data_IF_745674088746
#
_entry.id   IF_745674088746
#
_cell.length_a   1.000
_cell.length_b   1.000
_cell.length_c   1.000
_cell.angle_alpha   90.00
_cell.angle_beta   90.00
_cell.angle_gamma   90.00
#
_symmetry.space_group_name_H-M   'P 1'
#
loop_
_entity.id
_entity.type
_entity.pdbx_description
1 polymer ?
#
# COMPACT_ATOMS: atom_id res chain seq x y z
N UNK A 1 -35.44 11.94 2.42
CA UNK A 1 -36.78 11.83 2.49
C UNK A 1 -37.39 11.31 1.27
N UNK A 2 -38.44 10.27 1.25
CA UNK A 2 -38.91 9.53 0.24
C UNK A 2 -40.08 10.75 -0.57
N UNK A 3 -40.47 11.48 0.03
CA UNK A 3 -41.14 13.28 -0.33
C UNK A 3 -40.17 13.94 -1.19
N UNK A 4 -38.60 14.02 -1.41
CA UNK A 4 -38.15 14.90 -2.11
C UNK A 4 -38.35 14.41 -3.69
N UNK A 5 -37.88 16.04 -4.47
CA UNK A 5 -37.93 15.67 -5.54
C UNK A 5 -37.07 16.46 -6.51
N UNK A 6 -36.43 15.79 -7.54
CA UNK A 6 -35.77 16.18 -8.13
C UNK A 6 -35.64 16.98 -9.39
N UNK A 7 -34.65 17.57 -10.16
CA UNK A 7 -35.14 17.91 -11.42
C UNK A 7 -35.88 19.10 -11.42
N UNK A 8 -36.03 20.22 -10.43
CA UNK A 8 -37.01 21.48 -10.22
C UNK A 8 -38.92 20.36 -9.66
N UNK A 9 -38.93 19.49 -9.38
CA UNK A 9 -39.98 18.80 -9.13
C UNK A 9 -40.46 18.00 -10.02
N UNK A 10 -39.65 17.35 -11.09
CA UNK A 10 -39.87 16.71 -12.52
C UNK A 10 -39.96 15.33 -11.99
N UNK A 11 -38.97 14.58 -10.88
CA UNK A 11 -38.36 13.42 -10.96
C UNK A 11 -38.50 13.03 -9.41
N UNK A 12 -39.22 11.78 -8.54
CA UNK A 12 -39.20 11.13 -7.59
C UNK A 12 -38.10 11.26 -7.06
N UNK A 13 -37.64 10.83 -5.54
CA UNK A 13 -36.37 10.70 -4.94
C UNK A 13 -36.24 9.22 -5.60
N UNK A 14 -36.76 8.17 -5.22
CA UNK A 14 -36.74 6.89 -5.37
C UNK A 14 -35.95 6.60 -6.94
N UNK A 15 -36.23 7.45 -7.89
CA UNK A 15 -35.38 7.34 -9.49
C UNK A 15 -33.90 8.23 -8.90
N UNK A 16 -33.52 8.41 -8.29
CA UNK A 16 -31.88 9.26 -7.86
C UNK A 16 -31.71 8.77 -6.51
N UNK A 17 -32.48 7.87 -5.89
CA UNK A 17 -31.36 7.39 -4.22
C UNK A 17 -30.31 6.71 -4.48
N UNK A 18 -29.84 6.24 -5.30
CA UNK A 18 -28.83 5.83 -5.23
C UNK A 18 -27.75 6.29 -5.54
N UNK A 19 -28.14 7.56 -6.72
CA UNK A 19 -26.98 8.07 -7.29
C UNK A 19 -26.78 9.69 -7.19
N UNK A 20 -27.85 10.23 -5.45
CA UNK A 20 -27.98 11.44 -5.11
C UNK A 20 -26.39 11.65 -4.23
N UNK A 21 -25.51 10.56 -3.76
CA UNK A 21 -24.52 10.88 -2.86
C UNK A 21 -23.47 11.26 -4.48
N UNK A 22 -23.15 10.76 -5.14
CA UNK A 22 -22.46 10.88 -6.08
C UNK A 22 -22.80 12.83 -7.00
N UNK A 23 -24.41 13.03 -6.91
CA UNK A 23 -24.66 14.24 -6.93
C UNK A 23 -23.90 15.57 -6.17
N UNK A 24 -23.62 15.05 -4.64
CA UNK A 24 -22.98 15.55 -3.78
C UNK A 24 -21.64 15.92 -3.56
N UNK A 25 -21.07 14.19 -3.85
CA UNK A 25 -19.83 14.42 -4.13
C UNK A 25 -19.12 15.30 -5.35
N UNK A 26 -19.85 15.06 -6.49
CA UNK A 26 -19.35 16.54 -7.46
C UNK A 26 -19.74 17.80 -7.32
N UNK A 27 -20.62 18.05 -6.13
CA UNK A 27 -20.72 19.64 -5.96
C UNK A 27 -20.08 20.18 -5.09
N UNK A 28 -19.48 19.36 -4.06
CA UNK A 28 -18.53 19.35 -3.53
C UNK A 28 -16.83 19.71 -4.35
N UNK A 29 -17.14 18.94 -5.21
CA UNK A 29 -15.67 18.81 -5.87
C UNK A 29 -15.43 20.25 -6.55
N UNK A 30 -16.78 20.25 -7.23
CA UNK A 30 -16.70 21.81 -8.03
C UNK A 30 -16.59 23.14 -7.52
N UNK A 31 -16.96 23.05 -6.56
CA UNK A 31 -16.81 24.03 -5.20
C UNK A 31 -15.82 24.19 -4.60
N UNK A 32 -14.82 23.24 -4.62
CA UNK A 32 -13.19 23.22 -4.45
C UNK A 32 -12.46 23.82 -5.58
N UNK A 33 -12.68 22.87 -6.52
CA UNK A 33 -11.65 23.46 -7.66
C UNK A 33 -12.06 24.86 -8.45
N UNK A 34 -13.56 25.77 -7.71
CA UNK A 34 -13.40 26.77 -8.53
C UNK A 34 -13.23 27.92 -7.36
N UNK A 35 -12.74 27.37 -6.13
CA UNK A 35 -11.85 28.03 -4.74
C UNK A 35 -10.67 27.93 -5.23
N UNK A 36 -10.13 27.00 -5.63
CA UNK A 36 -8.63 26.37 -5.56
C UNK A 36 -8.78 25.57 -6.97
N UNK A 37 -8.53 26.25 -7.94
CA UNK A 37 -8.36 25.84 -8.93
C UNK A 37 -6.81 25.06 -9.50
N UNK A 38 -6.20 25.03 -8.79
CA UNK A 38 -4.74 24.32 -9.26
C UNK A 38 -4.39 23.32 -7.86
N UNK A 39 -5.29 23.33 -6.96
CA UNK A 39 -5.17 22.15 -5.86
C UNK A 39 -5.84 20.74 -5.84
N UNK A 40 -5.48 19.71 -6.33
CA UNK A 40 -6.44 18.92 -6.15
C UNK A 40 -7.19 18.26 -4.59
N UNK A 41 -8.46 18.34 -4.56
CA UNK A 41 -9.44 18.20 -3.81
C UNK A 41 -9.43 16.42 -2.85
N UNK A 42 -9.02 16.69 -1.60
CA UNK A 42 -9.01 15.80 -0.65
C UNK A 42 -10.99 15.43 -0.32
N UNK A 43 -11.51 14.59 -1.13
CA UNK A 43 -12.54 14.01 -0.13
C UNK A 43 -12.84 12.35 0.18
N UNK A 44 -13.87 12.26 1.46
CA UNK A 44 -13.71 11.31 1.92
C UNK A 44 -15.49 11.28 2.41
N UNK A 45 -16.40 10.10 1.81
CA UNK A 45 -17.36 9.74 1.54
C UNK A 45 -18.14 8.67 2.21
N UNK A 46 -18.99 8.94 3.35
CA UNK A 46 -19.68 7.38 3.72
C UNK A 46 -20.72 6.45 2.60
N UNK A 47 -21.30 7.81 2.00
CA UNK A 47 -22.00 7.04 0.69
C UNK A 47 -21.22 6.85 -0.89
N UNK A 48 -21.75 5.89 -1.31
CA UNK A 48 -20.79 5.71 -2.65
C UNK A 48 -21.75 5.32 -3.46
N UNK A 49 -22.10 5.28 -5.09
CA UNK A 49 -22.41 5.15 -6.25
C UNK A 49 -21.58 4.66 -6.95
N UNK A 50 -21.86 4.17 -7.92
CA UNK A 50 -21.10 3.48 -9.34
C UNK A 50 -19.97 4.75 -10.05
N UNK A 51 -18.76 5.40 -9.96
CA UNK A 51 -17.92 6.32 -10.55
C UNK A 51 -17.77 7.40 -9.88
N UNK A 52 -18.28 7.36 -7.83
CA UNK A 52 -18.04 8.02 -7.03
C UNK A 52 -16.28 8.49 -6.85
N UNK A 53 -15.54 7.15 -7.18
CA UNK A 53 -14.43 7.23 -6.99
C UNK A 53 -13.43 8.55 -7.76
N UNK A 54 -14.33 8.68 -8.88
CA UNK A 54 -13.66 9.88 -9.52
C UNK A 54 -14.05 11.50 -8.54
N UNK A 55 -14.18 11.37 -7.45
CA UNK A 55 -14.59 12.71 -6.39
C UNK A 55 -13.75 12.46 -5.67
N UNK A 56 -13.68 10.93 -4.90
CA UNK A 56 -12.83 11.36 -3.67
C UNK A 56 -13.06 9.80 -3.30
N UNK A 57 -12.53 8.91 -2.01
CA UNK A 57 -12.57 8.04 -1.25
C UNK A 57 -13.77 7.75 -0.07
N UNK A 58 -13.94 6.49 0.09
CA UNK A 58 -15.00 6.45 1.36
C UNK A 58 -14.34 5.41 2.07
N UNK A 59 -15.52 5.01 3.13
CA UNK A 59 -15.22 4.56 4.32
C UNK A 59 -16.75 3.67 4.43
N UNK A 60 -16.20 2.31 5.23
CA UNK A 60 -17.23 1.51 5.06
C UNK A 60 -18.64 1.68 6.07
N UNK A 61 -18.40 3.21 6.89
CA UNK A 61 -19.60 3.45 7.61
C UNK A 61 -18.99 2.87 9.02
N UNK A 62 -19.90 2.81 10.01
CA UNK A 62 -20.11 2.86 11.50
C UNK A 62 -19.77 1.19 11.95
N UNK A 63 -18.32 0.66 11.60
CA UNK A 63 -18.39 -0.47 12.13
C UNK A 63 -17.93 -0.53 14.09
N UNK A 64 -17.56 -1.77 14.41
CA UNK A 64 -17.86 -1.88 15.92
C UNK A 64 -16.37 -2.58 16.37
N UNK A 65 -15.70 -2.40 17.21
CA UNK A 65 -15.01 -2.29 18.00
C UNK A 65 -14.84 -3.66 18.41
N UNK A 66 -14.64 -4.89 17.52
CA UNK A 66 -14.94 -5.79 17.78
C UNK A 66 -13.99 -7.23 16.61
N UNK A 67 -13.95 -8.37 16.57
CA UNK A 67 -13.14 -8.97 15.77
C UNK A 67 -14.00 -9.34 14.96
N UNK A 68 -14.94 -8.96 14.41
CA UNK A 68 -16.42 -9.47 13.79
C UNK A 68 -16.14 -8.68 12.57
N UNK A 69 -16.27 -7.30 13.31
CA UNK A 69 -16.06 -6.52 12.34
C UNK A 69 -14.39 -5.92 11.86
N UNK A 70 -13.44 -6.63 12.59
CA UNK A 70 -12.08 -6.72 11.83
C UNK A 70 -12.31 -7.70 10.61
N UNK A 71 -13.15 -8.52 11.03
CA UNK A 71 -12.64 -9.81 9.75
C UNK A 71 -13.40 -9.48 8.74
N UNK A 72 -15.05 -8.63 8.65
CA UNK A 72 -15.22 -8.25 7.46
C UNK A 72 -14.75 -7.00 7.37
N UNK A 73 -13.90 -6.59 7.68
CA UNK A 73 -13.31 -5.25 7.02
C UNK A 73 -12.65 -5.48 5.73
N UNK A 74 -11.73 -6.49 5.25
CA UNK A 74 -11.04 -7.41 4.25
C UNK A 74 -12.24 -7.63 3.29
N UNK A 75 -13.11 -8.36 3.11
CA UNK A 75 -14.07 -8.83 1.97
C UNK A 75 -14.65 -7.80 1.76
N UNK A 76 -15.21 -6.56 2.91
CA UNK A 76 -15.95 -4.89 2.65
C UNK A 76 -14.86 -4.02 1.15
N UNK A 77 -13.60 -4.09 2.08
CA UNK A 77 -12.51 -3.30 1.00
C UNK A 77 -12.21 -4.09 -0.06
N UNK A 78 -11.98 -4.93 -0.25
CA UNK A 78 -11.80 -6.14 -1.82
C UNK A 78 -13.57 -5.87 -2.56
N UNK A 79 -14.51 -6.26 -2.03
CA UNK A 79 -15.17 -5.78 -2.23
C UNK A 79 -15.74 -4.41 -3.45
N UNK A 80 -15.50 -3.61 -2.51
CA UNK A 80 -15.25 -1.85 -2.89
C UNK A 80 -14.57 -1.88 -4.05
N UNK A 81 -13.25 -2.37 -3.95
CA UNK A 81 -11.96 -1.93 -5.17
C UNK A 81 -12.54 -3.17 -6.19
N UNK A 82 -12.93 -3.60 -6.34
CA UNK A 82 -13.76 -4.52 -7.40
C UNK A 82 -14.53 -3.67 -7.98
N UNK A 83 -15.53 -3.22 -7.09
CA UNK A 83 -16.76 -2.04 -8.02
C UNK A 83 -16.09 -1.04 -8.31
N UNK A 84 -14.74 -1.09 -8.36
CA UNK A 84 -14.43 0.80 -8.95
C UNK A 84 -14.45 2.01 -7.92
N UNK A 85 -14.21 1.19 -6.46
CA UNK A 85 -14.22 1.98 -5.26
C UNK A 85 -12.57 1.92 -4.94
N UNK A 86 -11.45 2.11 -5.32
CA UNK A 86 -10.38 1.89 -5.18
C UNK A 86 -9.60 2.38 -3.86
N UNK A 87 -10.31 3.81 -3.39
CA UNK A 87 -9.49 4.49 -2.47
C UNK A 87 -10.63 4.05 -1.08
N UNK A 88 -10.97 3.12 -0.59
CA UNK A 88 -11.42 2.41 0.72
C UNK A 88 -10.80 2.28 1.80
N UNK A 89 -10.99 2.10 2.62
CA UNK A 89 -10.84 1.77 4.63
C UNK A 89 -12.21 2.08 5.33
N UNK A 90 -11.51 1.67 6.39
CA UNK A 90 -12.47 1.40 7.50
C UNK A 90 -12.27 2.22 8.90
N UNK A 91 -12.91 2.60 10.23
CA UNK A 91 -12.42 3.41 10.98
C UNK A 91 -11.93 1.63 12.01
N UNK A 92 -10.91 2.64 12.69
CA UNK A 92 -9.59 1.87 13.10
C UNK A 92 -9.51 2.30 14.60
N UNK A 93 -9.77 1.68 15.60
CA UNK A 93 -10.15 0.12 15.69
C UNK A 93 -11.56 -0.17 15.86
N UNK A 94 -12.18 0.69 15.07
CA UNK A 94 -13.99 0.17 14.90
C UNK A 94 -14.79 1.73 15.51
N UNK A 95 -15.78 2.28 15.38
CA UNK A 95 -16.12 2.95 15.11
C UNK A 95 -16.95 3.12 16.96
N UNK A 96 -17.88 2.22 16.64
CA UNK A 96 -18.56 2.11 18.17
C UNK A 96 -18.09 0.94 18.63
N UNK A 97 -18.31 0.79 20.53
CA UNK A 97 -17.83 0.23 21.22
C UNK A 97 -16.45 0.74 21.68
N UNK A 98 -15.67 -0.33 22.49
CA UNK A 98 -14.24 0.51 22.91
C UNK A 98 -13.52 -1.13 22.67
N UNK A 99 -12.55 -0.75 21.59
CA UNK A 99 -11.60 -1.68 21.87
C UNK A 99 -10.38 -1.61 22.95
N UNK A 100 -10.23 -2.89 23.08
CA UNK A 100 -8.92 -3.48 24.38
C UNK A 100 -8.09 -3.30 23.43
N UNK A 101 -6.41 -2.99 24.22
CA UNK A 101 -5.80 -2.86 24.15
C UNK A 101 -5.10 -4.53 22.75
N UNK A 102 -5.23 -5.20 22.93
CA UNK A 102 -5.17 -6.45 21.89
C UNK A 102 -5.77 -6.22 20.52
N UNK A 103 -7.24 -6.12 20.71
CA UNK A 103 -8.02 -5.68 19.22
C UNK A 103 -7.38 -4.28 18.58
N UNK A 104 -7.46 -3.37 19.07
CA UNK A 104 -6.19 -2.09 18.78
C UNK A 104 -5.31 -2.69 17.87
N UNK A 105 -4.12 -3.24 18.60
CA UNK A 105 -3.41 -3.46 18.13
C UNK A 105 -3.79 -4.62 16.58
N UNK A 106 -4.45 -5.22 16.79
CA UNK A 106 -4.73 -6.19 15.81
C UNK A 106 -5.47 -5.41 14.59
N UNK A 107 -6.73 -4.88 14.84
CA UNK A 107 -6.84 -3.60 13.74
C UNK A 107 -5.51 -2.83 13.22
N UNK A 108 -4.60 -2.33 13.52
CA UNK A 108 -3.50 -1.67 13.22
C UNK A 108 -2.96 -2.33 12.40
N UNK A 109 -2.67 -3.95 12.75
CA UNK A 109 -1.84 -5.01 12.11
C UNK A 109 -2.29 -5.45 11.05
N UNK A 110 -3.85 -5.25 10.79
CA UNK A 110 -5.03 -5.86 9.68
C UNK A 110 -5.08 -4.80 8.99
N UNK A 111 -5.02 -3.52 8.96
CA UNK A 111 -5.61 -2.51 8.33
C UNK A 111 -4.38 -1.44 7.79
N UNK A 112 -3.19 -1.62 8.32
CA UNK A 112 -2.40 -0.75 7.73
C UNK A 112 -1.86 -0.02 6.26
N UNK A 113 -2.28 -1.31 5.70
CA UNK A 113 -1.97 -1.35 4.09
C UNK A 113 -3.50 -1.04 3.44
N UNK A 114 -4.00 -0.73 4.31
CA UNK A 114 -5.58 -0.20 3.23
C UNK A 114 -5.14 1.27 2.99
N UNK A 115 -5.95 1.60 1.75
CA UNK A 115 -5.92 2.93 1.28
C UNK A 115 -6.26 4.19 1.94
N UNK A 116 -7.12 3.79 2.50
CA UNK A 116 -7.95 4.73 3.57
C UNK A 116 -7.44 4.10 5.13
N UNK A 117 -6.52 4.50 5.92
CA UNK A 117 -6.00 4.33 7.18
C UNK A 117 -6.61 5.28 8.19
N UNK A 118 -7.42 5.42 8.79
CA UNK A 118 -8.02 6.31 10.29
C UNK A 118 -7.96 5.98 11.31
N UNK A 119 -7.73 6.49 12.46
CA UNK A 119 -8.82 6.22 13.84
C UNK A 119 -9.47 7.35 13.98
N UNK A 120 -10.75 6.36 14.54
CA UNK A 120 -11.89 6.91 14.23
C UNK A 120 -13.02 6.09 15.52
N UNK A 121 -13.57 7.33 15.94
CA UNK A 121 -14.80 6.76 17.14
C UNK A 121 -16.08 7.86 17.12
N UNK A 122 -17.17 7.20 17.94
CA UNK A 122 -18.03 7.88 18.01
C UNK A 122 -17.51 8.63 19.51
N UNK A 123 -18.47 9.91 19.09
CA UNK A 123 -18.47 10.80 20.98
C UNK A 123 -19.32 9.97 21.18
N UNK A 124 -18.17 9.79 22.97
CA UNK A 124 -18.71 9.12 24.12
C UNK A 124 -18.28 7.96 24.19
N UNK A 125 -17.53 7.04 23.77
CA UNK A 125 -16.72 5.87 23.40
C UNK A 125 -15.16 6.41 24.14
N UNK A 126 -14.80 5.22 24.73
CA UNK A 126 -13.27 5.59 25.04
C UNK A 126 -12.18 5.85 24.13
N UNK A 127 -11.54 6.51 24.76
CA UNK A 127 -10.36 7.50 23.67
C UNK A 127 -9.65 6.11 23.58
N UNK A 128 -9.30 6.32 22.05
CA UNK A 128 -9.17 5.04 21.50
C UNK A 128 -7.02 5.60 20.33
N UNK A 129 -6.66 6.85 20.77
CA UNK A 129 -5.53 7.07 19.94
C UNK A 129 -4.73 6.05 21.11
N UNK A 130 -3.34 5.84 20.15
CA UNK A 130 -2.34 4.30 20.30
C UNK A 130 -1.76 4.92 21.70
N UNK A 131 -1.79 6.09 21.99
CA UNK A 131 -1.00 6.03 23.88
C UNK A 131 -2.07 5.38 25.00
N UNK A 132 -3.24 5.14 24.27
CA UNK A 132 -4.39 5.06 25.51
C UNK A 132 -4.10 3.56 25.90
N UNK A 133 -4.05 2.58 25.28
CA UNK A 133 -3.16 1.57 25.62
C UNK A 133 -2.41 1.19 25.87
N UNK A 134 -1.48 1.82 26.38
CA UNK A 134 -0.04 2.00 27.47
C UNK A 134 0.92 1.23 26.29
N UNK A 135 2.08 1.46 26.96
CA UNK A 135 3.39 1.28 26.67
C UNK A 135 4.05 -0.04 25.35
N UNK A 136 3.42 -0.90 25.26
CA UNK A 136 3.97 -2.22 24.96
C UNK A 136 2.69 -1.71 23.18
N UNK A 137 1.32 -1.49 23.57
CA UNK A 137 0.72 -1.35 22.48
C UNK A 137 0.85 -0.05 21.57
N UNK A 138 1.48 0.40 22.53
CA UNK A 138 1.66 2.35 21.52
C UNK A 138 3.09 1.99 20.52
N UNK A 139 3.73 1.31 21.37
CA UNK A 139 4.92 0.66 20.18
C UNK A 139 5.03 0.16 19.18
N UNK A 140 4.11 -0.91 19.36
CA UNK A 140 3.54 -2.11 18.38
C UNK A 140 3.16 -0.59 16.66
N UNK A 141 1.78 -0.16 17.38
CA UNK A 141 1.09 0.35 16.50
C UNK A 141 2.26 1.48 15.74
N UNK A 142 3.06 2.22 16.50
CA UNK A 142 3.78 3.00 16.18
C UNK A 142 5.13 2.80 14.73
N UNK A 143 5.37 1.71 15.03
CA UNK A 143 6.08 0.29 14.24
C UNK A 143 5.51 0.16 13.36
N UNK A 144 4.22 -0.24 12.84
CA UNK A 144 2.62 -0.07 12.01
C UNK A 144 2.94 1.09 11.02
N UNK A 145 2.37 2.40 11.87
CA UNK A 145 2.44 3.82 10.94
C UNK A 145 3.68 3.92 10.27
N UNK A 146 4.59 3.66 10.96
CA UNK A 146 6.25 3.86 10.48
C UNK A 146 6.33 3.41 9.44
N UNK A 147 5.64 1.74 9.19
CA UNK A 147 6.07 0.89 8.06
C UNK A 147 5.36 1.37 6.79
N UNK A 148 3.88 2.02 7.33
CA UNK A 148 3.02 2.68 6.09
C UNK A 148 3.85 3.83 5.44
N UNK A 149 4.14 4.48 6.37
CA UNK A 149 4.98 6.15 6.39
C UNK A 149 6.12 5.93 5.52
N UNK A 150 6.47 4.60 5.38
CA UNK A 150 7.73 4.25 4.71
C UNK A 150 7.46 4.05 3.41
N UNK A 151 5.87 2.60 3.29
CA UNK A 151 5.57 2.29 2.01
C UNK A 151 4.34 3.50 1.09
N UNK A 152 4.69 4.55 1.95
CA UNK A 152 3.67 5.43 0.82
C UNK A 152 4.19 5.83 -0.55
N UNK A 153 5.59 5.80 -0.75
CA UNK A 153 6.30 6.12 -2.10
C UNK A 153 5.44 4.55 -3.11
N UNK A 154 5.34 3.23 -2.47
CA UNK A 154 4.61 1.88 -3.43
C UNK A 154 2.86 2.62 -3.20
N UNK A 155 2.09 2.82 -2.27
CA UNK A 155 1.07 2.83 -2.00
C UNK A 155 0.18 3.68 -3.17
N UNK A 156 1.55 5.03 -3.15
CA UNK A 156 1.42 6.27 -4.12
C UNK A 156 1.57 6.06 -5.37
N UNK A 157 2.16 4.56 -6.01
CA UNK A 157 2.13 4.41 -7.34
C UNK A 157 1.48 3.51 -7.68
N UNK A 158 0.70 2.73 -6.26
CA UNK A 158 -0.32 1.67 -6.78
C UNK A 158 -2.10 2.45 -7.52
N UNK A 159 -2.05 4.16 -6.21
CA UNK A 159 -2.59 5.03 -6.91
C UNK A 159 -2.74 5.59 -8.05
N UNK A 160 -0.97 5.72 -8.84
CA UNK A 160 -0.76 6.29 -10.39
C UNK A 160 -1.17 5.17 -11.32
N UNK A 161 -0.86 3.67 -10.98
CA UNK A 161 -1.38 2.34 -11.54
C UNK A 161 -2.84 2.42 -11.80
N UNK A 162 -3.65 2.79 -11.21
CA UNK A 162 -4.95 2.73 -10.75
C UNK A 162 -5.49 3.83 -12.10
N UNK A 163 -4.89 4.85 -11.77
CA UNK A 163 -5.81 5.92 -12.73
C UNK A 163 -5.38 4.93 -14.00
N UNK A 164 -4.28 4.39 -14.68
CA UNK A 164 -3.79 4.31 -16.13
C UNK A 164 -4.69 3.10 -16.34
N UNK A 165 -4.19 1.99 -15.49
CA UNK A 165 -5.23 0.54 -15.60
C UNK A 165 -6.44 0.38 -15.08
N UNK A 166 -7.21 0.60 -14.02
CA UNK A 166 -8.07 0.46 -13.21
C UNK A 166 -8.08 -0.37 -12.53
N UNK A 167 -6.72 -0.88 -12.66
CA UNK A 167 -6.73 -2.03 -11.39
C UNK A 167 -6.55 -1.50 -9.63
N UNK A 168 -7.22 -2.13 -9.45
CA UNK A 168 -7.30 -1.66 -7.44
C UNK A 168 -5.98 -1.56 -6.57
N UNK A 169 -6.31 -0.87 -5.27
CA UNK A 169 -4.84 -1.32 -4.76
C UNK A 169 -5.14 -2.40 -4.17
N UNK A 170 -6.01 -2.45 -3.10
CA UNK A 170 -6.29 -4.14 -2.62
C UNK A 170 -6.75 -4.99 -4.11
N UNK A 171 -6.51 -6.20 -4.08
CA UNK A 171 -6.75 -7.08 -4.89
C UNK A 171 -7.06 -8.51 -3.82
N UNK A 172 -8.09 -9.13 -4.31
CA UNK A 172 -8.13 -10.78 -4.38
C UNK A 172 -7.18 -11.30 -4.79
N UNK A 173 -7.15 -12.55 -4.50
CA UNK A 173 -5.69 -13.68 -4.80
C UNK A 173 -6.10 -13.70 -6.69
N UNK A 174 -7.72 -14.40 -6.58
CA UNK A 174 -7.95 -14.73 -8.08
C UNK A 174 -7.75 -13.47 -9.16
N UNK A 175 -7.19 -12.17 -8.96
CA UNK A 175 -7.21 -11.10 -9.73
C UNK A 175 -6.02 -11.46 -10.53
N UNK A 176 -4.91 -11.45 -9.38
CA UNK A 176 -3.66 -11.86 -9.89
C UNK A 176 -2.90 -12.90 -10.10
N UNK A 177 -3.73 -13.97 -9.10
CA UNK A 177 -3.62 -15.74 -9.53
C UNK A 177 -4.86 -16.70 -10.33
N UNK A 178 -5.10 -16.52 -11.29
CA UNK A 178 -6.39 -16.50 -11.56
C UNK A 178 -6.50 -18.28 -11.62
N UNK A 179 -5.58 -19.04 -12.13
CA UNK A 179 -5.09 -20.05 -11.94
C UNK A 179 -5.03 -20.71 -11.06
N UNK A 180 -5.04 -20.25 -9.64
CA UNK A 180 -4.94 -20.70 -8.55
C UNK A 180 -6.65 -20.66 -7.79
N UNK A 181 -7.65 -20.14 -8.58
CA UNK A 181 -9.22 -19.65 -7.99
C UNK A 181 -9.65 -20.89 -6.96
N UNK A 182 -9.26 -22.29 -7.07
CA UNK A 182 -10.30 -22.83 -6.55
C UNK A 182 -9.02 -22.90 -5.26
N UNK A 183 -8.15 -23.16 -4.94
CA UNK A 183 -6.92 -23.43 -3.81
C UNK A 183 -7.35 -22.32 -3.12
N UNK A 184 -7.18 -21.06 -3.87
CA UNK A 184 -7.09 -19.69 -2.98
C UNK A 184 -8.59 -19.30 -2.96
N UNK A 185 -9.36 -19.93 -2.90
CA UNK A 185 -11.23 -19.81 -2.61
C UNK A 185 -11.25 -19.57 -1.11
N UNK A 186 -11.09 -20.64 -0.27
CA UNK A 186 -11.50 -20.70 1.24
C UNK A 186 -10.38 -19.80 1.80
N UNK A 187 -9.51 -18.48 1.08
CA UNK A 187 -8.61 -17.55 1.67
C UNK A 187 -9.09 -16.02 1.28
N UNK A 188 -10.26 -16.09 0.45
CA UNK A 188 -10.47 -14.66 -0.14
C UNK A 188 -11.07 -13.48 0.65
N UNK A 189 -11.50 -14.32 1.88
CA UNK A 189 -11.54 -13.27 2.88
C UNK A 189 -10.92 -12.77 3.70
N UNK A 190 -9.73 -13.20 4.00
CA UNK A 190 -9.11 -13.20 4.55
C UNK A 190 -7.26 -12.79 4.04
N UNK A 191 -7.03 -13.26 2.94
CA UNK A 191 -5.91 -12.93 2.31
C UNK A 191 -6.22 -11.75 1.42
N UNK A 192 -5.04 -10.89 1.11
CA UNK A 192 -5.18 -9.53 -0.21
C UNK A 192 -4.23 -9.21 -0.69
N UNK A 193 -3.83 -9.16 -2.07
CA UNK A 193 -2.73 -8.44 -1.99
C UNK A 193 -2.78 -6.95 -1.99
N UNK A 194 -1.85 -6.26 -2.40
CA UNK A 194 -1.64 -4.80 -2.27
C UNK A 194 -0.82 -4.72 -3.32
N UNK A 195 -1.41 -4.11 -4.42
CA UNK A 195 -0.83 -4.21 -5.54
C UNK A 195 -0.34 -5.66 -6.26
N UNK A 196 0.28 -5.64 -7.14
CA UNK A 196 0.79 -7.06 -7.78
C UNK A 196 2.09 -7.80 -6.82
N UNK A 197 2.60 -7.35 -5.54
CA UNK A 197 3.75 -7.49 -5.05
C UNK A 197 3.39 -7.72 -3.65
N UNK A 198 2.83 -7.54 -2.85
CA UNK A 198 2.37 -8.03 -1.12
C UNK A 198 1.47 -8.91 -0.98
N UNK A 199 1.42 -9.66 -0.51
CA UNK A 199 0.39 -10.52 -0.07
C UNK A 199 0.47 -10.13 1.45
N UNK A 200 -1.00 -9.84 2.21
CA UNK A 200 -0.98 -9.89 3.42
C UNK A 200 -2.03 -10.46 3.75
N UNK A 201 -2.08 -11.76 5.24
CA UNK A 201 -2.82 -12.86 5.68
C UNK A 201 -2.80 -12.48 7.36
N UNK A 202 -3.89 -11.22 7.54
CA UNK A 202 -3.18 -11.35 8.58
C UNK A 202 -4.08 -11.80 9.65
N UNK A 203 -4.09 -12.60 11.08
CA UNK A 203 -4.65 -12.88 11.98
C UNK A 203 -5.31 -12.55 12.92
N UNK A 204 -6.98 -12.50 12.39
CA UNK A 204 -7.93 -11.86 13.26
C UNK A 204 -8.42 -12.44 14.41
N UNK A 205 -8.60 -13.80 14.23
CA UNK A 205 -9.19 -14.16 15.42
C UNK A 205 -7.94 -15.28 15.70
N UNK A 206 -8.04 -16.45 16.95
CA UNK A 206 -7.22 -16.83 17.31
C UNK A 206 -5.46 -16.86 17.09
N UNK A 207 -4.77 -17.76 17.40
CA UNK A 207 -3.54 -17.43 17.58
C UNK A 207 -2.29 -17.79 16.47
N UNK A 208 -3.38 -18.38 15.47
CA UNK A 208 -3.12 -19.36 14.43
C UNK A 208 -3.39 -19.57 13.05
N UNK A 209 -3.31 -19.86 12.48
CA UNK A 209 -4.31 -20.01 10.75
C UNK A 209 -2.94 -20.41 9.95
N UNK A 210 -4.00 -20.87 8.66
CA UNK A 210 -3.00 -21.53 7.45
C UNK A 210 -2.87 -19.83 6.22
N UNK A 211 -2.16 -19.69 5.42
CA UNK A 211 -1.81 -19.01 4.57
C UNK A 211 -1.46 -19.85 3.15
N UNK A 212 -2.36 -19.34 2.22
CA UNK A 212 -2.16 -19.88 0.36
C UNK A 212 -1.46 -18.90 0.09
N UNK A 213 0.21 -19.22 0.13
CA UNK A 213 0.87 -19.01 -0.67
C UNK A 213 0.81 -19.27 -2.45
N UNK A 214 0.32 -18.58 -3.02
CA UNK A 214 -0.17 -18.67 -4.91
C UNK A 214 0.89 -19.31 -5.91
N UNK A 215 0.90 -20.05 -6.38
CA UNK A 215 1.63 -21.08 -6.82
C UNK A 215 2.47 -20.64 -8.13
N UNK A 216 3.26 -21.23 -8.78
CA UNK A 216 4.13 -20.51 -9.59
C UNK A 216 5.34 -19.20 -9.50
N UNK A 217 5.67 -19.02 -8.23
CA UNK A 217 6.60 -18.18 -7.66
C UNK A 217 6.62 -18.71 -6.50
N UNK A 218 8.14 -17.69 -6.09
CA UNK A 218 8.47 -17.90 -4.63
C UNK A 218 7.93 -16.76 -4.48
N UNK A 219 8.00 -16.86 -2.43
CA UNK A 219 7.80 -15.63 -1.60
C UNK A 219 8.13 -14.87 -0.52
N UNK A 220 8.82 -14.28 -0.28
CA UNK A 220 9.70 -13.68 0.94
C UNK A 220 8.76 -13.47 2.01
N UNK A 221 8.97 -14.17 3.06
CA UNK A 221 8.33 -14.05 4.75
C UNK A 221 9.06 -12.79 5.35
N UNK A 222 8.31 -11.70 5.44
CA UNK A 222 9.25 -10.49 5.43
C UNK A 222 9.53 -10.14 7.06
N UNK A 223 8.80 -11.00 7.44
CA UNK A 223 8.74 -10.78 8.91
C UNK A 223 9.75 -11.92 9.82
N UNK A 224 10.14 -12.95 8.79
CA UNK A 224 10.72 -14.34 9.07
C UNK A 224 11.96 -14.51 8.55
N UNK A 225 12.35 -13.58 7.44
CA UNK A 225 13.67 -12.94 6.78
C UNK A 225 13.67 -14.45 6.12
N UNK A 226 13.17 -14.88 5.41
CA UNK A 226 13.14 -16.31 4.53
C UNK A 226 12.14 -16.25 3.04
N UNK A 227 12.85 -17.12 2.48
CA UNK A 227 12.07 -17.55 1.15
C UNK A 227 10.83 -18.84 1.33
N UNK A 228 9.94 -18.95 0.94
CA UNK A 228 8.45 -19.81 0.42
C UNK A 228 8.41 -20.07 -0.75
N UNK A 229 8.50 -21.44 -0.90
CA UNK A 229 7.19 -21.53 -2.09
C UNK A 229 6.28 -21.69 -2.19
N UNK A 230 5.32 -20.97 -3.33
CA UNK A 230 4.02 -20.66 -3.77
C UNK A 230 3.52 -21.89 -4.16
N UNK A 231 2.13 -22.05 -3.93
CA UNK A 231 1.31 -23.51 -4.20
C UNK A 231 1.45 -24.11 -2.61
N UNK A 232 1.94 -23.69 -1.76
CA UNK A 232 1.70 -24.27 -0.24
C UNK A 232 0.47 -23.51 0.19
N UNK A 233 0.04 -23.85 1.70
CA UNK A 233 -0.37 -23.90 2.45
C UNK A 233 0.54 -23.92 3.38
N UNK A 234 0.73 -22.37 4.10
CA UNK A 234 1.41 -22.27 5.47
C UNK A 234 1.02 -22.44 7.00
N UNK A 235 1.05 -23.33 8.33
CA UNK A 235 0.78 -22.23 9.15
C UNK A 235 1.42 -21.59 9.90
N UNK A 236 0.76 -20.63 10.24
CA UNK A 236 1.80 -19.36 10.73
C UNK A 236 0.96 -19.14 11.86
N UNK A 237 2.01 -18.46 13.11
CA UNK A 237 0.99 -18.43 14.37
C UNK A 237 1.15 -16.72 13.97
N UNK A 238 0.33 -16.10 15.26
CA UNK A 238 0.38 -14.82 15.69
C UNK A 238 1.41 -14.65 16.93
N UNK A 239 1.97 -13.53 16.25
CA UNK A 239 3.64 -13.06 17.25
C UNK A 239 2.68 -11.38 17.60
N UNK A 240 3.45 -10.81 18.73
CA UNK A 240 2.93 -10.04 19.13
C UNK A 240 3.05 -8.81 18.55
N UNK A 241 4.69 -8.89 17.91
CA UNK A 241 4.85 -7.20 16.69
C UNK A 241 4.27 -7.84 15.18
N UNK A 242 3.98 -8.65 14.82
CA UNK A 242 4.22 -9.57 13.20
C UNK A 242 2.75 -9.74 12.83
N UNK A 243 2.71 -9.23 11.53
CA UNK A 243 1.65 -9.71 10.78
C UNK A 243 1.95 -10.50 9.61
N UNK A 244 1.53 -12.13 8.96
CA UNK A 244 1.98 -12.39 8.00
C UNK A 244 1.81 -11.54 7.01
N UNK A 245 3.21 -11.17 6.02
CA UNK A 245 3.32 -10.68 4.84
C UNK A 245 3.79 -11.14 4.18
N UNK A 246 3.55 -11.41 3.27
CA UNK A 246 5.14 -11.84 1.77
C UNK A 246 5.11 -10.88 0.65
N UNK A 247 6.24 -11.29 0.20
CA UNK A 247 6.31 -10.38 -0.54
C UNK A 247 7.15 -11.42 -2.22
N UNK A 248 6.59 -10.73 -3.37
CA UNK A 248 6.18 -11.69 -4.13
C UNK A 248 8.14 -12.00 -4.67
N UNK A 249 8.38 -12.85 -5.46
CA UNK A 249 9.77 -13.11 -5.91
C UNK A 249 9.56 -12.23 -7.18
N UNK A 250 10.58 -11.22 -7.85
CA UNK A 250 10.85 -10.50 -8.77
C UNK A 250 9.97 -8.71 -8.31
N UNK A 251 9.34 -8.90 -7.46
CA UNK A 251 8.94 -7.78 -6.82
C UNK A 251 10.14 -6.13 -6.54
N UNK A 252 9.79 -5.26 -6.95
CA UNK A 252 10.70 -4.03 -6.65
C UNK A 252 10.05 -3.02 -5.73
N UNK A 253 10.13 -2.71 -4.56
CA UNK A 253 8.97 -2.27 -3.57
C UNK A 253 9.91 -1.04 -3.39
N UNK A 254 9.23 0.20 -3.73
CA UNK A 254 9.72 1.90 -2.93
C UNK A 254 9.46 2.40 -1.84
N UNK A 255 10.20 2.12 -0.91
CA UNK A 255 9.97 2.77 0.42
C UNK A 255 10.96 4.10 0.31
N UNK A 256 10.45 4.62 1.55
CA UNK A 256 11.52 5.87 2.24
C UNK A 256 11.89 5.66 3.31
N UNK A 257 13.53 6.29 3.38
CA UNK A 257 14.38 5.62 4.08
C UNK A 257 13.98 5.74 5.39
N UNK A 258 14.72 4.86 6.26
CA UNK A 258 13.53 4.70 7.77
C UNK A 258 14.04 6.15 8.51
N UNK A 259 15.36 7.08 7.94
CA UNK A 259 15.58 8.50 8.43
C UNK A 259 14.77 9.26 8.21
N UNK A 260 13.67 9.30 6.89
CA UNK A 260 12.74 10.27 6.61
C UNK A 260 11.86 10.48 7.91
N UNK A 261 11.77 11.70 8.05
CA UNK A 261 10.65 12.46 9.07
C UNK A 261 9.80 11.83 8.42
N UNK A 262 8.25 11.58 9.53
CA UNK A 262 7.19 11.01 9.34
C UNK A 262 6.23 11.47 8.12
N UNK A 263 6.51 13.10 8.49
CA UNK A 263 5.18 13.92 7.89
C UNK A 263 6.25 14.82 6.49
N UNK A 264 7.14 14.07 6.23
CA UNK A 264 8.00 14.59 5.16
C UNK A 264 7.61 14.06 3.98
N UNK A 265 6.95 15.30 3.22
CA UNK A 265 6.74 15.21 1.57
C UNK A 265 7.57 15.16 0.41
N UNK A 266 8.72 14.82 1.02
CA UNK A 266 9.86 14.98 0.19
C UNK A 266 10.23 13.27 -0.23
N UNK A 267 9.29 13.04 -1.58
CA UNK A 267 9.56 11.41 -2.24
C UNK A 267 11.30 11.71 -2.76
N UNK A 268 12.02 12.82 -2.61
CA UNK A 268 13.20 12.51 -3.67
C UNK A 268 14.07 11.81 -3.28
N UNK A 269 14.42 10.92 -1.71
CA UNK A 269 15.07 9.85 -1.67
C UNK A 269 14.63 8.97 -1.47
N UNK A 270 14.63 7.66 -2.23
CA UNK A 270 13.97 6.37 -2.05
C UNK A 270 14.47 5.11 -1.92
N UNK A 271 14.29 4.51 -1.11
CA UNK A 271 14.91 2.99 -1.25
C UNK A 271 14.27 2.13 -1.88
N UNK A 272 15.04 1.40 -3.15
CA UNK A 272 14.41 0.51 -3.42
C UNK A 272 14.34 -0.98 -2.84
N UNK A 273 13.11 -1.56 -2.56
CA UNK A 273 13.74 -3.44 -1.89
C UNK A 273 13.83 -3.95 -3.13
N UNK A 274 14.91 -4.44 -3.05
CA UNK A 274 14.82 -5.95 -4.41
C UNK A 274 14.23 -7.08 -4.04
N UNK A 275 13.39 -7.99 -4.20
CA UNK A 275 13.19 -9.48 -3.78
C UNK A 275 13.38 -10.25 -5.10
N UNK A 276 14.95 -10.26 -5.15
CA UNK A 276 15.55 -11.55 -6.23
C UNK A 276 15.69 -12.31 -5.71
N UNK A 277 16.03 -13.59 -5.87
CA UNK A 277 16.92 -14.61 -5.62
C UNK A 277 18.16 -14.72 -6.43
N UNK A 278 19.48 -15.10 -6.05
CA UNK A 278 20.25 -15.69 -7.55
C UNK A 278 20.27 -16.61 -8.03
N UNK A 279 19.18 -17.34 -7.94
CA UNK A 279 18.75 -18.45 -8.74
C UNK A 279 17.31 -18.46 -9.19
N UNK A 280 16.55 -16.93 -9.30
CA UNK A 280 16.02 -16.68 -9.90
C UNK A 280 15.38 -16.87 -11.33
N UNK A 281 14.40 -16.88 -12.06
CA UNK A 281 14.24 -17.41 -13.27
C UNK A 281 13.54 -15.68 -13.57
N UNK A 282 12.92 -15.15 -12.64
CA UNK A 282 11.68 -14.16 -12.77
C UNK A 282 13.15 -12.72 -12.75
N UNK A 283 12.54 -11.71 -13.67
CA UNK A 283 12.74 -10.46 -13.55
C UNK A 283 12.16 -9.78 -13.26
N UNK A 284 12.60 -8.32 -12.17
CA UNK A 284 11.92 -7.54 -11.60
C UNK A 284 11.87 -6.15 -12.38
N UNK A 285 10.72 -5.80 -12.70
CA UNK A 285 10.32 -4.59 -13.08
C UNK A 285 9.59 -3.69 -12.53
N UNK A 286 10.16 -2.22 -12.41
CA UNK A 286 8.93 -1.72 -11.52
C UNK A 286 8.92 -0.02 -12.38
N UNK A 287 8.08 0.72 -12.49
CA UNK A 287 7.49 2.21 -12.60
C UNK A 287 7.67 3.11 -12.13
N UNK A 288 8.34 4.01 -11.54
CA UNK A 288 8.44 4.81 -10.16
C UNK A 288 7.86 6.22 -10.87
N UNK A 289 7.08 6.89 -10.03
CA UNK A 289 6.40 8.27 -10.42
C UNK A 289 6.17 9.06 -9.29
N UNK A 290 7.08 10.30 -9.02
CA UNK A 290 6.32 10.99 -8.23
C UNK A 290 6.04 12.32 -8.67
N UNK A 291 5.08 13.38 -7.90
CA UNK A 291 4.93 14.84 -8.33
C UNK A 291 4.77 15.35 -6.86
N UNK A 292 4.32 16.98 -7.14
CA UNK A 292 4.08 17.57 -6.14
C UNK A 292 3.03 17.21 -4.64
N UNK A 293 2.66 15.91 -5.01
CA UNK A 293 1.69 15.76 -4.37
C UNK A 293 0.31 16.47 -4.01
N UNK A 294 0.13 17.62 -4.83
CA UNK A 294 -0.82 18.80 -4.12
C UNK A 294 -1.57 19.47 -5.68
N UNK A 295 -0.74 19.43 -6.80
CA UNK A 295 -1.50 20.03 -7.98
C UNK A 295 -1.81 19.35 -9.28
N UNK A 296 -2.37 19.47 -10.06
CA UNK A 296 -2.78 18.36 -11.16
C UNK A 296 -1.83 18.65 -12.28
N UNK A 297 -0.26 19.31 -12.00
CA UNK A 297 0.88 19.45 -12.88
C UNK A 297 0.80 17.82 -13.30
N UNK A 298 1.16 16.98 -12.83
CA UNK A 298 1.11 15.51 -13.33
C UNK A 298 0.30 15.14 -14.55
N UNK A 299 -0.74 15.93 -14.96
CA UNK A 299 -1.54 15.51 -15.96
C UNK A 299 -1.06 16.27 -16.95
N UNK A 300 -0.03 17.25 -16.86
CA UNK A 300 0.83 17.91 -18.07
C UNK A 300 2.16 17.66 -18.47
N UNK A 301 2.37 16.39 -17.83
CA UNK A 301 3.82 15.77 -17.26
C UNK A 301 4.65 16.35 -16.62
N UNK A 302 4.22 16.72 -15.30
CA UNK A 302 5.15 17.77 -14.52
C UNK A 302 4.96 16.43 -13.40
N UNK A 303 5.93 15.94 -13.59
CA UNK A 303 6.25 14.67 -12.56
C UNK A 303 7.45 14.22 -13.17
N UNK A 304 8.33 13.32 -12.12
CA UNK A 304 9.23 12.73 -12.20
C UNK A 304 8.69 11.03 -12.69
N UNK A 305 9.88 10.42 -13.46
CA UNK A 305 9.37 8.97 -14.12
C UNK A 305 10.15 8.34 -14.38
N UNK A 306 10.97 7.75 -13.84
CA UNK A 306 11.92 6.31 -14.21
C UNK A 306 11.32 4.94 -14.26
N UNK A 307 11.99 3.91 -14.73
CA UNK A 307 11.72 2.87 -14.68
C UNK A 307 12.88 1.95 -14.23
N UNK A 308 12.42 0.85 -13.43
CA UNK A 308 14.14 0.36 -12.92
C UNK A 308 13.38 -1.16 -13.96
N UNK A 309 14.65 -1.71 -14.10
CA UNK A 309 14.24 -3.31 -14.37
C UNK A 309 15.50 -4.35 -14.14
N UNK A 310 15.56 -5.26 -13.24
CA UNK A 310 16.00 -6.04 -12.22
C UNK A 310 16.27 -7.18 -12.60
N UNK A 311 17.56 -7.61 -13.36
CA UNK A 311 17.79 -9.23 -13.78
C UNK A 311 19.11 -9.61 -12.65
N UNK A 312 18.87 -11.03 -12.91
CA UNK A 312 20.16 -11.71 -12.16
C UNK A 312 21.03 -12.66 -13.28
N UNK A 313 22.29 -12.94 -13.35
CA UNK A 313 22.76 -13.82 -13.83
C UNK A 313 23.47 -14.62 -12.67
N UNK A 314 23.27 -15.38 -12.32
CA UNK A 314 23.98 -15.84 -10.57
C UNK A 314 23.89 -15.08 -10.27
N UNK A 315 25.58 -15.11 -9.73
CA UNK A 315 26.20 -14.14 -8.58
C UNK A 315 25.98 -12.62 -8.97
N UNK A 316 25.47 -12.53 -9.79
CA UNK A 316 25.19 -11.03 -10.29
C UNK A 316 24.36 -10.14 -10.60
N UNK A 317 23.48 -9.27 -9.85
CA UNK A 317 22.31 -8.71 -9.72
C UNK A 317 22.64 -7.54 -10.42
N UNK A 318 21.34 -6.96 -11.71
CA UNK A 318 21.86 -5.67 -12.46
C UNK A 318 20.37 -4.77 -12.62
N UNK A 319 20.85 -4.08 -11.69
CA UNK A 319 20.04 -2.92 -11.68
C UNK A 319 20.16 -1.56 -13.33
N UNK A 320 18.91 -1.95 -14.09
CA UNK A 320 18.96 -0.59 -14.98
C UNK A 320 18.14 0.19 -14.15
N UNK A 321 18.33 1.71 -14.47
CA UNK A 321 17.20 2.84 -14.68
C UNK A 321 17.52 2.96 -15.78
N UNK A 322 16.03 3.50 -16.68
CA UNK A 322 15.54 3.88 -17.56
C UNK A 322 14.54 5.50 -17.40
N UNK A 323 14.91 6.47 -17.51
CA UNK A 323 14.46 8.34 -17.30
C UNK A 323 13.73 8.16 -18.19
N UNK A 324 12.12 8.79 -17.83
CA UNK A 324 11.47 8.65 -19.04
C UNK A 324 11.11 10.50 -18.34
N UNK A 325 10.96 11.03 -17.71
CA UNK A 325 10.81 12.58 -16.93
C UNK A 325 11.73 12.85 -15.58
N UNK A 326 12.00 14.11 -15.21
CA UNK A 326 12.85 14.16 -13.89
C UNK A 326 12.63 16.12 -13.78
N UNK A 327 11.20 16.30 -13.51
CA UNK A 327 10.99 17.42 -12.95
C UNK A 327 11.07 17.31 -11.85
N UNK A 328 11.17 16.63 -11.00
CA UNK A 328 11.40 16.50 -9.53
C UNK A 328 12.74 15.53 -9.46
N UNK A 329 13.84 16.18 -9.08
CA UNK A 329 15.00 15.45 -9.31
C UNK A 329 15.45 14.69 -8.04
N UNK A 330 15.10 13.06 -7.99
CA UNK A 330 15.18 12.51 -7.06
C UNK A 330 16.36 12.73 -6.10
N UNK A 331 17.04 13.25 -5.03
CA UNK A 331 18.31 13.66 -4.88
C UNK A 331 19.07 12.12 -3.92
N UNK A 332 18.63 11.10 -3.95
CA UNK A 332 18.80 9.69 -3.39
C UNK A 332 17.96 8.50 -3.44
N UNK A 333 18.37 7.76 -4.34
CA UNK A 333 18.13 6.06 -4.53
C UNK A 333 19.25 5.40 -3.76
N UNK A 334 18.61 4.55 -3.22
CA UNK A 334 19.60 3.44 -2.34
C UNK A 334 18.64 2.09 -2.70
N UNK A 335 19.40 1.10 -2.53
CA UNK A 335 19.29 -0.51 -3.12
C UNK A 335 19.20 -1.55 -1.97
N UNK A 336 18.42 -2.21 -1.89
CA UNK A 336 17.96 -2.94 -0.69
C UNK A 336 17.78 -4.69 -0.72
N UNK A 337 18.69 -5.37 -0.77
CA UNK A 337 18.41 -6.78 -2.00
C UNK A 337 18.44 -7.92 -0.89
N UNK A 338 17.85 -8.92 -0.83
CA UNK A 338 17.26 -9.62 -0.29
C UNK A 338 17.34 -11.45 -0.64
N UNK A 339 18.62 -11.18 -1.14
CA UNK A 339 19.21 -12.25 -1.43
C UNK A 339 20.60 -12.43 -1.42
N UNK A 340 22.09 -13.37 -1.48
CA UNK A 340 23.32 -13.02 -1.39
C UNK A 340 24.21 -12.95 -2.97
N UNK A 341 23.82 -11.87 -3.08
CA UNK A 341 25.34 -11.90 -4.44
C UNK A 341 26.16 -11.02 -4.50
N UNK A 342 27.14 -11.49 -4.90
CA UNK A 342 28.37 -11.39 -5.03
C UNK A 342 29.23 -10.03 -5.88
N UNK A 343 27.79 -9.62 -7.05
CA UNK A 343 28.16 -8.24 -7.82
C UNK A 343 26.67 -7.93 -7.59
N UNK A 344 26.50 -6.33 -7.22
CA UNK A 344 25.53 -5.69 -7.87
C UNK A 344 25.94 -4.59 -9.01
N UNK A 345 25.21 -4.91 -10.11
CA UNK A 345 25.72 -3.42 -10.94
C UNK A 345 24.48 -2.90 -11.26
N UNK A 346 24.67 -1.14 -11.06
CA UNK A 346 23.41 -0.44 -11.42
C UNK A 346 24.01 0.82 -12.58
N UNK A 347 23.09 0.72 -13.61
CA UNK A 347 23.38 1.61 -14.72
C UNK A 347 22.14 2.32 -15.27
N UNK A 348 22.72 3.20 -15.66
CA UNK A 348 21.53 3.94 -16.75
C UNK A 348 21.49 4.32 -17.92
N UNK A 349 22.56 3.16 -18.28
CA UNK A 349 22.58 3.00 -19.58
C UNK A 349 24.09 3.43 -20.37
N UNK A 350 24.45 4.67 -19.53
CA UNK A 350 25.90 5.63 -19.77
C UNK A 350 27.28 5.30 -18.59
N UNK A 351 26.36 5.35 -17.45
CA UNK A 351 27.34 4.98 -16.08
C UNK A 351 27.32 3.19 -15.74
N UNK A 352 27.89 2.80 -15.26
CA UNK A 352 27.67 1.49 -14.59
C UNK A 352 29.03 1.68 -13.31
N UNK A 353 28.36 0.95 -12.33
CA UNK A 353 28.76 0.98 -10.85
C UNK A 353 28.58 -0.29 -10.44
N UNK A 354 29.65 -0.79 -9.98
CA UNK A 354 29.97 -1.79 -8.97
C UNK A 354 30.04 -2.03 -7.63
N UNK A 355 28.87 -2.48 -6.67
CA UNK A 355 28.68 -2.84 -5.87
C UNK A 355 28.69 -4.20 -5.25
N UNK A 356 29.39 -3.89 -3.50
CA UNK A 356 30.16 -5.44 -2.88
C UNK A 356 29.28 -5.47 -1.57
N UNK A 357 28.26 -5.23 -1.19
CA UNK A 357 27.80 -5.19 0.58
C UNK A 357 26.31 -5.48 0.62
N UNK A 358 25.75 -5.45 1.52
CA UNK A 358 24.27 -5.77 1.77
C UNK A 358 23.15 -4.86 1.57
N UNK A 359 24.11 -3.46 1.73
CA UNK A 359 22.91 -2.60 1.59
C UNK A 359 23.55 -1.06 0.38
N UNK A 360 22.98 -0.84 -0.67
CA UNK A 360 23.83 0.24 -1.72
C UNK A 360 23.00 1.42 -1.88
N UNK A 361 23.71 2.50 -1.50
CA UNK A 361 23.32 3.63 -1.58
C UNK A 361 23.81 4.33 -2.94
N UNK A 362 22.70 4.68 -4.02
CA UNK A 362 23.12 5.13 -5.24
C UNK A 362 22.65 6.62 -5.25
N UNK A 363 23.13 7.35 -5.86
CA UNK A 363 22.77 9.26 -6.18
C UNK A 363 22.51 9.24 -7.16
N UNK A 364 21.75 9.94 -7.98
CA UNK A 364 21.42 9.93 -9.45
C UNK A 364 22.21 11.73 -9.77
N UNK A 365 22.53 11.94 -10.98
CA UNK A 365 23.82 12.81 -11.18
C UNK A 365 23.14 14.17 -11.50
N UNK A 366 23.43 14.76 -10.29
CA UNK A 366 23.86 16.62 -11.01
C UNK A 366 25.02 17.08 -9.82
N UNK A 367 25.54 16.06 -9.09
CA UNK A 367 26.59 15.96 -8.24
C UNK A 367 27.40 15.48 -7.11
N UNK A 368 28.64 14.74 -7.23
CA UNK A 368 29.11 13.68 -6.59
C UNK A 368 28.23 12.35 -6.06
N UNK A 369 28.54 11.31 -6.73
CA UNK A 369 28.16 10.05 -5.92
C UNK A 369 28.97 9.58 -5.18
N UNK A 370 28.41 9.63 -3.54
CA UNK A 370 29.10 9.15 -2.36
C UNK A 370 28.37 7.87 -2.20
N UNK A 371 29.00 6.83 -2.09
CA UNK A 371 29.12 5.48 -1.87
C UNK A 371 29.32 5.55 0.06
N UNK A 372 28.01 5.19 1.08
CA UNK A 372 28.51 5.11 2.16
C UNK A 372 27.71 3.52 2.60
N UNK A 373 28.51 2.70 3.34
CA UNK A 373 28.08 1.60 4.01
C UNK A 373 27.67 1.88 5.26
N UNK A 374 26.45 1.63 4.82
CA UNK A 374 25.43 1.58 6.63
C UNK A 374 25.23 0.26 6.82
N UNK A 375 25.70 -0.20 8.19
CA UNK A 375 24.68 -1.45 8.43
C UNK A 375 23.45 -0.55 9.41
N UNK A 376 22.56 -1.04 9.00
CA UNK A 376 21.73 -1.18 9.55
C UNK A 376 20.79 -2.20 9.97
N UNK A 377 20.27 -2.27 11.06
CA UNK A 377 19.76 -3.88 11.65
C UNK A 377 18.43 -3.00 11.39
N UNK A 378 17.88 -3.91 10.84
CA UNK A 378 16.12 -4.05 10.38
C UNK A 378 15.67 -4.29 11.53
N UNK A 379 14.73 -3.93 12.51
CA UNK A 379 13.91 -4.13 13.12
C UNK A 379 13.71 -5.68 13.43
N UNK A 380 15.23 -6.52 13.85
CA UNK A 380 15.20 -7.27 14.67
C UNK A 380 14.90 -7.12 16.60
N UNK A 381 13.48 -6.72 16.57
CA UNK A 381 12.97 -7.33 17.87
C UNK A 381 11.78 -7.31 18.46
#
# INVERSE_FOLDING_TARGET
PQSMLFQRGKKPHSFYHNAYCLGMQKAVWEAFLKTFPNRRPFLVSRSAFVSSSRYGGIWGGDNWSNRHHLALSIPLCLSLSLSGEPFCGVDIPGFGGDADAELAVDWYKACFLFPLFRNHSVKGSRPQEPWQFGEKPLSIIRDYIRLRYRLLPYLYNLFADEEETGLPLLRPLFLEFPKDREEAAPFLDTEFLVGASILQAPIMEGKEREVYLPAGIRWYDWFKDQWEEGGARLPVKATPTGTPIFIREGAVLPLQPAEAALMEKDLSAVEFHLFLRKDSRVEGQYSYRFDDGETFGYRKGIRTEFSLRVTNTGDTLRVRLEGKSFHFKPCRLSFVVYDRFEKVIVTDGIREEHLFTEKYVFSLPGKNLTLRRTRETVLKQ
#
